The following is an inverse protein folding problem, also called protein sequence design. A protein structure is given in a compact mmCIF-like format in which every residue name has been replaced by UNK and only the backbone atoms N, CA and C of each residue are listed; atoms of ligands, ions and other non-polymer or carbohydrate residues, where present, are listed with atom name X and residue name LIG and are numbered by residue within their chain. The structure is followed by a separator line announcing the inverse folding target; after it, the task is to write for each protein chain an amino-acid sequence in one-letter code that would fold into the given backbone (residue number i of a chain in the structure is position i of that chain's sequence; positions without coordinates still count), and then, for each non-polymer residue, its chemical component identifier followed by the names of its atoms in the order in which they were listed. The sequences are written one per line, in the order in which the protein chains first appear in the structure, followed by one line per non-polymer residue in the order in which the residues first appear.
data_IF_499620529483
#
_entry.id   IF_499620529483
#
_cell.length_a   1.000
_cell.length_b   1.000
_cell.length_c   1.000
_cell.angle_alpha   90.00
_cell.angle_beta   90.00
_cell.angle_gamma   90.00
#
_symmetry.space_group_name_H-M   'P 1'
#
loop_
_entity.id
_entity.type
_entity.pdbx_description
1 polymer ?
#
# COMPACT_ATOMS: atom_id res chain seq x y z
N UNK A 1 0.45 4.93 8.97
CA UNK A 1 -0.32 4.03 8.59
C UNK A 1 -0.82 3.71 7.23
N UNK A 2 -1.51 2.60 6.92
CA UNK A 2 -2.40 2.68 5.77
C UNK A 2 -3.30 3.76 4.62
N UNK A 3 -3.85 4.50 5.95
CA UNK A 3 -4.49 5.87 5.45
C UNK A 3 -3.62 6.62 4.57
N UNK A 4 -2.61 6.85 5.71
CA UNK A 4 -1.22 7.82 5.12
C UNK A 4 -0.94 7.20 4.07
N UNK A 5 -0.65 6.29 3.41
CA UNK A 5 -0.42 5.52 2.21
C UNK A 5 -1.33 5.87 1.21
N UNK A 6 -2.19 4.99 1.73
CA UNK A 6 -3.79 4.96 0.31
C UNK A 6 -3.80 6.52 -0.15
N UNK A 7 -3.80 7.94 0.47
CA UNK A 7 -4.83 8.92 0.67
C UNK A 7 -3.32 9.79 -0.09
N UNK A 8 -1.78 9.45 0.08
CA UNK A 8 -0.57 9.71 -0.42
C UNK A 8 -0.79 9.52 -1.83
N UNK A 9 -0.85 7.63 -2.31
CA UNK A 9 -1.03 7.85 -3.82
C UNK A 9 -1.96 8.57 -4.48
N UNK A 10 -3.68 8.47 -3.81
CA UNK A 10 -4.69 9.22 -4.44
C UNK A 10 -4.35 10.54 -4.68
N UNK A 11 -3.76 11.44 -3.50
CA UNK A 11 -3.41 12.68 -4.15
C UNK A 11 -2.13 12.72 -5.02
N UNK A 12 -1.00 11.98 -5.10
CA UNK A 12 -0.58 11.94 -6.37
C UNK A 12 -1.07 11.58 -7.89
N UNK A 13 -1.87 10.60 -7.48
CA UNK A 13 -3.06 10.15 -9.01
C UNK A 13 -3.91 11.86 -9.29
N UNK A 14 -3.88 12.41 -8.44
CA UNK A 14 -5.11 13.86 -8.64
C UNK A 14 -3.55 14.69 -8.60
N UNK A 15 -1.97 14.27 -9.27
CA UNK A 15 -1.63 15.55 -9.79
C UNK A 15 -0.90 16.14 -8.33
N UNK A 16 -1.20 16.27 -6.81
CA UNK A 16 -0.58 16.61 -6.43
C UNK A 16 1.04 16.01 -5.82
N UNK A 17 2.28 17.09 -5.75
CA UNK A 17 3.44 16.52 -5.11
C UNK A 17 3.49 15.79 -3.61
N UNK A 18 3.49 14.99 -3.36
CA UNK A 18 3.71 14.27 -2.17
C UNK A 18 5.16 14.48 -1.36
N UNK A 19 5.81 15.09 -0.80
CA UNK A 19 7.15 15.33 -0.25
C UNK A 19 7.64 14.00 0.29
N UNK A 20 6.53 14.05 1.77
CA UNK A 20 7.27 12.92 2.43
C UNK A 20 5.68 12.49 3.46
N UNK A 21 6.30 11.16 3.95
CA UNK A 21 5.33 10.66 4.88
C UNK A 21 5.85 10.75 6.25
N UNK A 22 5.17 11.57 7.24
CA UNK A 22 5.64 10.90 9.48
C UNK A 22 5.13 9.69 9.13
N UNK A 23 5.67 9.04 10.48
CA UNK A 23 4.99 8.20 11.04
C UNK A 23 5.90 8.48 12.26
N UNK A 24 5.22 8.21 13.54
CA UNK A 24 5.50 8.60 14.56
C UNK A 24 6.15 7.14 15.32
N UNK A 25 5.29 6.01 15.26
CA UNK A 25 6.48 4.81 15.54
C UNK A 25 7.51 4.69 14.34
N UNK A 26 8.57 3.93 15.40
CA UNK A 26 9.50 3.25 15.11
C UNK A 26 9.65 2.50 14.06
N UNK A 27 8.73 1.87 13.34
CA UNK A 27 8.49 1.16 12.49
C UNK A 27 7.04 1.52 11.38
N UNK A 28 7.01 1.49 10.38
CA UNK A 28 5.35 1.75 9.24
C UNK A 28 4.51 0.70 9.75
N UNK A 29 3.65 2.00 10.27
CA UNK A 29 2.59 1.28 11.06
C UNK A 29 0.87 0.46 9.80
N UNK A 30 1.70 0.51 8.59
CA UNK A 30 0.83 -0.12 7.71
C UNK A 30 0.83 -1.28 7.50
N UNK A 31 0.37 -1.77 5.88
CA UNK A 31 0.46 -3.03 5.14
C UNK A 31 2.38 -2.49 4.24
N UNK A 32 2.88 -3.92 4.34
CA UNK A 32 4.41 -3.62 4.05
C UNK A 32 4.25 -2.80 2.38
N UNK A 33 3.03 -4.25 1.56
CA UNK A 33 3.13 -3.67 0.35
C UNK A 33 2.35 -2.41 0.07
N UNK A 34 1.37 -1.23 0.73
CA UNK A 34 0.96 0.16 0.69
C UNK A 34 2.78 0.55 0.70
N UNK A 35 3.38 0.56 1.75
CA UNK A 35 4.52 1.02 1.74
C UNK A 35 5.33 1.70 0.80
N UNK A 36 5.52 -0.41 0.41
CA UNK A 36 6.30 -0.01 -0.79
C UNK A 36 6.01 0.47 -2.14
N UNK A 37 4.27 0.92 -2.03
CA UNK A 37 4.03 1.34 -3.22
C UNK A 37 4.46 2.75 -3.20
N UNK A 38 4.16 3.44 -2.28
CA UNK A 38 5.21 5.10 -2.02
C UNK A 38 6.28 4.70 -1.96
N UNK A 39 7.12 4.11 -1.67
CA UNK A 39 8.78 4.29 -2.01
C UNK A 39 8.91 3.69 -3.17
N UNK A 40 8.48 3.23 -3.97
CA UNK A 40 8.44 2.86 -5.10
C UNK A 40 8.16 4.23 -6.19
N UNK A 41 7.43 5.39 -5.62
CA UNK A 41 7.04 6.38 -6.29
C UNK A 41 7.99 7.39 -5.72
N UNK A 42 9.47 7.07 -5.04
CA UNK A 42 10.42 8.57 -4.54
C UNK A 42 9.73 8.52 -3.22
N UNK A 43 8.65 8.28 -2.80
CA UNK A 43 8.07 9.34 -1.82
C UNK A 43 8.99 8.71 -0.47
N UNK A 44 9.63 9.48 0.59
CA UNK A 44 10.37 8.91 1.32
C UNK A 44 9.17 9.01 3.13
N UNK A 45 9.73 7.61 3.46
CA UNK A 45 8.50 7.16 4.49
C UNK A 45 9.83 7.70 6.38
N UNK A 46 9.56 8.45 6.77
CA UNK A 46 10.15 9.18 8.27
C UNK A 46 9.59 8.59 9.45
N UNK A 47 10.39 7.42 9.46
CA UNK A 47 9.89 6.69 10.96
C UNK A 47 10.49 7.30 11.98
N UNK A 48 9.71 7.38 13.83
CA UNK A 48 10.03 7.88 14.79
C UNK A 48 10.32 9.48 13.92
N UNK A 49 9.11 9.77 13.34
CA UNK A 49 9.28 11.49 13.56
C UNK A 49 7.73 11.56 13.29
N UNK A 50 7.80 13.18 13.84
CA UNK A 50 6.38 13.42 14.01
C UNK A 50 5.85 15.38 13.49
N UNK A 51 4.61 15.59 13.06
CA UNK A 51 4.78 17.05 12.85
C UNK A 51 4.47 17.55 14.28
N UNK A 52 5.19 18.70 14.35
CA UNK A 52 4.70 19.83 15.29
C UNK A 52 4.09 21.27 15.55
N UNK A 53 4.03 21.17 14.22
CA UNK A 53 3.73 22.80 13.72
C UNK A 53 3.08 23.09 12.24
N UNK A 54 2.44 23.44 11.43
CA UNK A 54 2.49 24.14 10.46
C UNK A 54 2.75 25.56 10.67
N UNK A 55 3.74 25.99 9.36
CA UNK A 55 3.74 27.55 9.07
C UNK A 55 3.10 28.32 8.25
N UNK A 56 1.94 29.55 8.73
CA UNK A 56 1.09 30.04 7.73
C UNK A 56 2.05 30.73 6.96
N UNK A 57 1.38 31.20 5.81
CA UNK A 57 1.71 32.46 4.66
C UNK A 57 1.67 33.50 5.53
N UNK A 58 1.91 34.72 5.17
CA UNK A 58 2.16 36.03 5.79
C UNK A 58 0.20 36.73 5.91
N UNK A 59 -0.61 36.03 5.31
CA UNK A 59 -1.87 36.95 5.08
C UNK A 59 -2.91 35.61 6.47
N UNK A 60 -2.19 34.31 6.82
CA UNK A 60 -2.77 33.33 7.47
C UNK A 60 -3.77 32.81 6.64
N UNK A 61 -4.07 32.35 5.06
CA UNK A 61 -5.09 31.91 4.71
C UNK A 61 -4.25 30.70 4.18
N UNK A 62 -3.36 30.08 4.77
CA UNK A 62 -2.72 28.99 3.99
C UNK A 62 -1.42 28.40 4.79
N UNK A 63 -0.72 27.44 4.39
CA UNK A 63 0.32 27.21 5.09
C UNK A 63 1.52 27.42 3.75
N UNK A 64 3.10 27.45 4.41
CA UNK A 64 3.77 27.37 3.21
C UNK A 64 5.30 26.47 3.15
N UNK A 65 4.78 26.06 4.95
CA UNK A 65 5.99 24.57 5.32
C UNK A 65 5.38 24.06 6.56
N UNK A 66 5.86 23.23 7.32
CA UNK A 66 5.92 22.23 8.51
C UNK A 66 6.70 22.28 9.18
N UNK A 67 7.09 22.55 10.45
CA UNK A 67 8.09 22.16 11.40
C UNK A 67 8.04 20.49 12.23
N UNK A 68 8.52 19.49 11.90
CA UNK A 68 8.83 18.44 11.83
C UNK A 68 9.68 18.09 13.23
N UNK A 69 9.83 16.82 13.75
CA UNK A 69 10.84 16.51 14.53
C UNK A 69 11.01 15.01 14.73
N UNK A 70 12.35 14.44 15.08
CA UNK A 70 11.89 13.39 16.07
C UNK A 70 11.52 13.35 17.04
N UNK A 71 10.94 11.44 17.18
CA UNK A 71 9.88 11.21 18.26
C UNK A 71 9.92 9.83 18.94
N UNK A 72 9.60 10.15 20.28
CA UNK A 72 9.70 8.33 21.27
C UNK A 72 8.58 8.30 21.74
N UNK A 73 8.07 7.16 21.50
CA UNK A 73 6.74 6.88 22.42
C UNK A 73 5.68 8.30 22.06
N UNK A 74 5.45 9.14 20.85
CA UNK A 74 4.37 10.14 20.50
C UNK A 74 5.10 11.01 21.67
N UNK A 75 6.34 11.03 22.03
CA UNK A 75 6.92 12.43 22.49
C UNK A 75 7.86 13.06 21.45
N UNK A 76 7.74 14.13 21.36
CA UNK A 76 9.10 14.98 20.58
C UNK A 76 10.13 15.04 21.25
N UNK A 77 11.16 14.72 20.78
CA UNK A 77 12.64 14.93 21.45
C UNK A 77 13.20 16.40 20.72
N UNK A 78 13.49 16.93 21.61
CA UNK A 78 13.87 18.49 21.70
C UNK A 78 14.53 18.65 20.97
N UNK A 79 15.23 19.90 20.72
CA UNK A 79 16.53 19.76 19.85
C UNK A 79 16.91 19.42 17.95
N UNK A 80 15.56 18.10 17.88
CA UNK A 80 15.60 17.45 16.55
C UNK A 80 14.64 18.38 15.17
N UNK A 81 13.96 19.75 16.04
CA UNK A 81 12.81 20.50 14.87
C UNK A 81 13.91 20.83 13.94
N UNK A 82 13.14 20.49 12.46
CA UNK A 82 13.76 20.62 10.96
C UNK A 82 12.61 21.26 10.52
N UNK A 83 12.64 22.03 9.75
CA UNK A 83 11.60 22.78 8.61
C UNK A 83 11.77 21.77 7.21
N UNK A 84 10.11 21.88 6.71
CA UNK A 84 10.06 21.17 5.41
C UNK A 84 9.47 22.34 4.61
N UNK A 85 9.73 22.90 3.83
CA UNK A 85 9.72 24.57 3.17
C UNK A 85 8.29 23.91 1.95
N UNK A 86 8.17 24.90 1.38
CA UNK A 86 7.29 24.37 0.40
C UNK A 86 6.23 23.36 0.44
N UNK A 87 5.56 23.31 1.50
CA UNK A 87 4.01 23.19 2.04
C UNK A 87 2.68 23.55 1.51
N UNK A 88 2.32 23.04 1.03
CA UNK A 88 0.61 23.87 0.86
C UNK A 88 -0.78 22.92 1.31
N UNK A 89 -0.17 21.89 1.69
CA UNK A 89 -1.31 20.81 2.41
C UNK A 89 -1.05 19.85 3.60
N UNK A 90 -1.03 19.90 4.33
CA UNK A 90 -1.03 18.64 5.41
C UNK A 90 -2.29 17.90 5.93
N UNK A 91 -1.60 16.37 5.30
CA UNK A 91 -2.74 15.61 5.72
C UNK A 91 -2.76 14.78 7.14
N UNK A 92 -3.37 14.85 7.82
CA UNK A 92 -3.30 14.12 9.07
C UNK A 92 -3.85 12.65 8.89
N UNK A 93 -3.54 11.74 9.20
CA UNK A 93 -4.24 10.35 9.41
C UNK A 93 -3.32 9.38 10.37
N UNK A 94 -4.16 9.96 11.36
CA UNK A 94 -3.38 9.51 13.07
C UNK A 94 -4.57 8.35 13.29
N UNK A 95 -4.95 7.83 12.29
CA UNK A 95 -6.38 6.46 12.44
C UNK A 95 -7.48 6.83 12.84
N UNK A 96 -8.56 5.65 12.88
CA UNK A 96 -9.96 5.71 13.08
C UNK A 96 -10.35 5.67 13.81
N UNK A 97 -11.46 5.96 14.41
CA UNK A 97 -12.28 5.64 15.66
C UNK A 97 -14.01 5.28 14.90
N UNK A 98 -14.25 3.98 15.88
CA UNK A 98 -15.46 3.08 15.41
C UNK A 98 -16.79 4.46 15.91
N UNK A 99 -17.44 4.86 14.87
CA UNK A 99 -18.80 5.12 14.96
C UNK A 99 -19.52 4.56 15.71
N UNK A 100 -19.84 4.57 16.63
CA UNK A 100 -21.14 3.68 17.26
C UNK A 100 -22.17 3.89 17.83
N UNK A 101 -22.44 5.59 17.65
CA UNK A 101 -23.23 6.19 18.65
C UNK A 101 -24.74 5.54 18.28
N UNK A 102 -25.06 4.64 16.73
CA UNK A 102 -26.54 4.11 16.66
C UNK A 102 -26.20 2.80 16.94
N UNK A 103 -25.30 1.91 17.41
CA UNK A 103 -25.22 0.91 17.86
C UNK A 103 -25.58 1.09 19.54
N UNK A 104 -24.78 2.10 19.74
CA UNK A 104 -25.23 2.23 21.40
C UNK A 104 -26.75 2.62 21.61
N UNK A 105 -27.04 3.55 21.25
CA UNK A 105 -28.72 3.93 21.04
C UNK A 105 -29.82 3.11 20.72
N UNK A 106 -29.55 1.87 19.45
CA UNK A 106 -30.17 0.66 19.39
C UNK A 106 -29.98 -0.22 20.52
N UNK A 107 -28.78 -0.70 21.07
CA UNK A 107 -28.45 -1.73 22.13
C UNK A 107 -29.38 -1.19 23.33
N UNK A 108 -29.55 0.22 24.07
CA UNK A 108 -30.18 0.66 24.85
C UNK A 108 -31.51 0.71 24.56
N UNK A 109 -31.97 0.75 23.22
CA UNK A 109 -33.79 0.52 23.19
C UNK A 109 -34.12 -0.98 22.88
N UNK A 110 -33.52 -2.21 21.91
CA UNK A 110 -33.44 -3.30 21.59
C UNK A 110 -33.23 -3.92 22.31
N UNK A 111 -31.76 -3.79 23.31
CA UNK A 111 -30.88 -4.49 24.03
C UNK A 111 -29.93 -5.83 22.54
N UNK A 112 -30.42 -7.08 23.23
CA UNK A 112 -29.64 -8.17 22.05
C UNK A 112 -30.09 -8.21 20.46
N UNK A 113 -31.21 -7.74 20.25
CA UNK A 113 -31.62 -7.73 19.23
C UNK A 113 -31.04 -6.44 18.27
N UNK A 114 -29.71 -5.59 18.87
CA UNK A 114 -29.40 -4.85 17.81
C UNK A 114 -27.87 -5.20 17.93
N UNK A 115 -27.11 -5.81 16.89
CA UNK A 115 -25.91 -6.15 16.36
C UNK A 115 -25.18 -5.15 15.87
N UNK A 116 -23.98 -4.95 16.45
CA UNK A 116 -22.84 -3.71 15.19
C UNK A 116 -21.99 -4.95 14.29
N UNK A 117 -21.71 -4.82 13.30
CA UNK A 117 -20.67 -5.53 12.46
C UNK A 117 -19.45 -3.85 11.84
N UNK A 118 -18.61 -4.34 10.99
CA UNK A 118 -17.77 -3.83 10.08
C UNK A 118 -17.25 -2.73 11.37
N UNK A 119 -16.75 -1.40 10.37
CA UNK A 119 -16.27 0.03 11.17
C UNK A 119 -17.27 0.72 12.09
N UNK A 120 -17.82 0.08 11.99
CA UNK A 120 -19.08 0.59 13.29
C UNK A 120 -18.71 -0.11 15.11
N UNK A 121 -18.23 -1.09 14.93
CA UNK A 121 -17.55 -2.05 15.85
C UNK A 121 -16.01 -1.91 16.17
N UNK A 122 -15.28 -1.76 15.07
CA UNK A 122 -13.76 -1.71 14.66
C UNK A 122 -13.12 -2.13 13.71
N UNK A 123 -12.33 -0.66 13.35
CA UNK A 123 -12.08 -0.47 12.20
C UNK A 123 -11.14 -1.38 11.37
N UNK A 124 -11.12 -2.07 10.68
CA UNK A 124 -10.56 -2.85 9.90
C UNK A 124 -10.50 -2.56 7.92
N UNK A 125 -10.21 -3.53 7.43
CA UNK A 125 -10.26 -3.83 6.18
C UNK A 125 -10.95 -4.33 5.57
N UNK A 126 -11.72 -4.35 4.27
CA UNK A 126 -13.17 -4.52 3.97
C UNK A 126 -13.51 -6.04 3.88
N UNK A 127 -12.18 -6.65 4.00
CA UNK A 127 -13.00 -8.50 3.65
C UNK A 127 -13.24 -8.93 5.15
N UNK A 128 -12.19 -8.11 6.05
CA UNK A 128 -12.43 -7.97 7.33
C UNK A 128 -14.16 -8.13 8.09
N UNK A 129 -14.42 -6.68 7.23
CA UNK A 129 -15.63 -6.04 7.66
C UNK A 129 -17.06 -7.00 7.09
N UNK A 130 -16.59 -7.50 5.99
CA UNK A 130 -17.45 -8.66 5.49
C UNK A 130 -17.44 -9.92 6.11
N UNK A 131 -16.25 -10.59 6.68
CA UNK A 131 -16.07 -11.83 7.27
C UNK A 131 -17.02 -11.47 8.73
N UNK A 132 -17.13 -10.25 9.10
CA UNK A 132 -17.55 -10.21 10.50
C UNK A 132 -19.08 -9.99 10.14
N UNK A 133 -19.49 -9.17 9.10
CA UNK A 133 -21.23 -9.73 8.74
C UNK A 133 -21.71 -10.75 8.53
N UNK A 134 -20.84 -11.83 7.78
CA UNK A 134 -21.44 -13.28 7.64
C UNK A 134 -20.95 -13.56 9.05
N UNK A 135 -20.31 -13.87 10.01
CA UNK A 135 -20.79 -14.08 11.47
C UNK A 135 -21.90 -13.65 12.18
N UNK A 136 -21.85 -12.52 12.12
CA UNK A 136 -22.95 -12.19 12.94
C UNK A 136 -24.49 -12.91 12.29
N UNK A 137 -24.37 -12.66 11.08
CA UNK A 137 -25.61 -13.81 10.21
C UNK A 137 -25.68 -14.93 10.46
N UNK A 138 -25.09 -15.65 10.76
CA UNK A 138 -24.88 -16.81 11.65
C UNK A 138 -25.66 -16.75 13.26
N UNK A 139 -24.66 -16.08 14.10
CA UNK A 139 -25.19 -15.42 14.97
C UNK A 139 -26.68 -15.32 15.53
N UNK A 140 -26.95 -14.37 14.49
CA UNK A 140 -28.43 -14.01 14.70
C UNK A 140 -29.30 -15.13 14.08
N UNK A 141 -29.47 -15.96 13.26
CA UNK A 141 -29.55 -17.48 12.55
C UNK A 141 -29.42 -18.36 14.42
N UNK A 142 -28.68 -18.23 14.56
CA UNK A 142 -28.98 -19.62 15.68
C UNK A 142 -29.49 -19.17 17.02
N UNK A 143 -29.77 -17.50 16.96
CA UNK A 143 -30.71 -16.93 18.33
C UNK A 143 -31.53 -16.85 17.32
N UNK A 144 -32.37 -16.95 16.47
CA UNK A 144 -33.77 -17.06 16.06
C UNK A 144 -33.79 -18.90 15.75
N UNK A 145 -33.24 -19.38 15.82
CA UNK A 145 -33.21 -21.05 15.63
C UNK A 145 -33.26 -21.82 14.23
N UNK A 146 -32.65 -20.50 13.28
CA UNK A 146 -32.75 -20.94 12.20
C UNK A 146 -31.56 -22.02 11.50
N UNK A 147 -32.27 -22.65 10.93
CA UNK A 147 -30.88 -23.99 10.44
C UNK A 147 -29.77 -23.52 9.65
N UNK A 148 -28.58 -23.91 9.89
CA UNK A 148 -27.73 -23.36 9.02
C UNK A 148 -26.89 -24.54 8.90
N UNK A 149 -25.45 -24.02 8.16
CA UNK A 149 -24.10 -25.42 8.38
C UNK A 149 -23.04 -24.70 9.40
N UNK A 150 -23.15 -25.38 10.71
CA UNK A 150 -22.25 -24.83 11.53
C UNK A 150 -20.86 -25.16 11.38
N UNK A 151 -20.15 -26.03 10.37
CA UNK A 151 -18.88 -25.82 9.46
C UNK A 151 -18.79 -24.41 8.95
N UNK A 152 -19.53 -23.97 8.48
CA UNK A 152 -19.54 -22.75 7.81
C UNK A 152 -19.03 -21.44 8.31
N UNK A 153 -19.94 -21.64 9.42
CA UNK A 153 -19.75 -20.57 10.80
C UNK A 153 -18.27 -20.71 11.10
N UNK A 154 -17.70 -22.08 11.80
CA UNK A 154 -16.57 -22.09 12.31
C UNK A 154 -15.42 -21.39 11.39
N UNK A 155 -15.92 -22.10 10.01
CA UNK A 155 -14.57 -21.28 8.89
C UNK A 155 -14.82 -20.10 8.80
N UNK A 156 -15.74 -19.55 8.69
CA UNK A 156 -15.87 -17.73 8.66
C UNK A 156 -15.17 -17.66 10.23
N UNK A 157 -15.82 -17.94 11.30
CA UNK A 157 -15.00 -17.46 12.50
C UNK A 157 -13.85 -17.43 12.33
N UNK A 158 -12.96 -18.16 12.04
CA UNK A 158 -12.26 -18.19 11.85
C UNK A 158 -10.88 -17.47 11.18
N UNK A 159 -11.35 -17.15 9.55
CA UNK A 159 -10.58 -16.29 8.80
C UNK A 159 -11.17 -15.09 9.30
N UNK A 160 -12.11 -14.58 10.05
CA UNK A 160 -12.38 -13.55 10.91
C UNK A 160 -11.15 -12.79 11.55
N UNK A 161 -10.98 -14.03 12.59
CA UNK A 161 -9.86 -13.89 13.84
C UNK A 161 -8.39 -13.82 12.71
N UNK A 162 -8.34 -14.72 11.90
CA UNK A 162 -7.09 -14.66 11.24
C UNK A 162 -6.78 -12.89 10.42
N UNK A 163 -8.50 -12.63 9.89
CA UNK A 163 -7.90 -11.09 9.52
C UNK A 163 -7.89 -9.79 10.09
N UNK A 164 -8.28 -10.37 11.78
CA UNK A 164 -7.75 -8.69 12.27
C UNK A 164 -6.43 -9.14 12.56
N UNK A 165 -5.79 -9.38 12.73
CA UNK A 165 -3.77 -9.60 13.06
C UNK A 165 -3.17 -9.19 11.72
N UNK A 166 -1.98 -8.40 12.64
CA UNK A 166 -1.15 -7.66 11.34
C UNK A 166 -0.83 -8.97 10.54
N UNK A 167 -0.23 -8.48 9.64
CA UNK A 167 -0.18 -8.93 8.37
C UNK A 167 1.47 -10.22 8.94
N UNK A 168 1.64 -11.35 9.15
CA UNK A 168 2.87 -11.65 9.04
C UNK A 168 3.46 -11.86 7.94
N UNK A 169 5.07 -11.62 8.20
CA UNK A 169 5.93 -12.35 7.04
C UNK A 169 5.78 -13.46 7.07
N UNK A 170 5.29 -14.16 5.69
CA UNK A 170 5.50 -15.77 5.63
C UNK A 170 6.50 -15.97 4.76
N UNK A 171 7.01 -15.18 3.63
CA UNK A 171 8.48 -15.49 2.87
C UNK A 171 8.77 -14.82 2.94
N UNK A 172 10.59 -14.82 3.17
CA UNK A 172 11.84 -14.23 3.31
C UNK A 172 11.95 -13.59 1.76
N UNK A 173 11.70 -14.02 0.87
CA UNK A 173 11.95 -13.55 -0.94
C UNK A 173 10.79 -13.95 -1.77
N UNK A 174 10.84 -13.22 -2.77
CA UNK A 174 9.63 -13.59 -3.45
C UNK A 174 10.13 -14.68 -4.43
N UNK A 175 9.28 -15.50 -4.82
CA UNK A 175 9.48 -16.87 -5.36
C UNK A 175 9.89 -16.40 -7.05
N UNK A 176 11.42 -17.33 -7.83
CA UNK A 176 11.83 -17.03 -9.15
C UNK A 176 11.54 -18.09 -9.74
N UNK A 177 11.07 -18.55 -10.88
CA UNK A 177 11.13 -19.19 -11.61
C UNK A 177 13.07 -19.82 -11.59
N UNK A 178 13.48 -20.88 -12.33
CA UNK A 178 14.55 -21.29 -12.57
C UNK A 178 15.16 -20.88 -13.51
N UNK A 179 16.34 -20.41 -14.14
CA UNK A 179 17.12 -19.68 -15.30
C UNK A 179 16.62 -20.28 -16.34
N UNK A 180 16.48 -21.39 -16.49
CA UNK A 180 16.24 -22.12 -17.93
C UNK A 180 14.66 -21.86 -18.22
N UNK A 181 13.88 -21.74 -17.23
CA UNK A 181 11.95 -21.29 -17.83
C UNK A 181 12.22 -20.18 -17.54
N UNK A 182 13.46 -19.09 -16.99
CA UNK A 182 13.40 -17.09 -17.22
C UNK A 182 13.56 -17.15 -18.70
N UNK A 183 14.49 -18.09 -19.71
CA UNK A 183 15.22 -17.82 -21.26
C UNK A 183 13.87 -18.48 -21.90
N UNK A 184 13.19 -19.44 -21.27
CA UNK A 184 11.82 -19.66 -21.95
C UNK A 184 10.59 -18.96 -22.61
N UNK A 185 10.48 -17.79 -21.69
CA UNK A 185 9.12 -16.62 -21.95
C UNK A 185 9.22 -16.01 -20.73
N UNK A 186 8.08 -14.81 -20.73
CA UNK A 186 7.53 -13.84 -20.07
C UNK A 186 6.79 -14.88 -18.41
N UNK A 187 7.64 -13.93 -17.23
CA UNK A 187 6.86 -14.51 -16.29
C UNK A 187 6.68 -13.50 -15.30
N UNK A 188 5.80 -13.93 -13.98
CA UNK A 188 5.87 -12.70 -12.97
C UNK A 188 6.51 -13.05 -11.96
N UNK A 189 6.79 -11.96 -11.23
CA UNK A 189 7.03 -12.35 -9.83
C UNK A 189 6.18 -11.77 -8.70
N UNK A 190 5.70 -12.56 -8.08
CA UNK A 190 4.33 -11.87 -6.68
C UNK A 190 5.84 -11.80 -5.41
N UNK A 191 5.67 -10.35 -5.53
CA UNK A 191 6.11 -9.77 -4.14
C UNK A 191 5.14 -9.40 -3.18
N UNK A 192 4.24 -10.49 -2.65
CA UNK A 192 3.26 -10.72 -1.64
C UNK A 192 3.60 -11.28 -0.46
N UNK A 193 4.48 -10.91 0.27
CA UNK A 193 5.46 -11.58 1.03
C UNK A 193 4.85 -11.98 2.48
N UNK A 194 3.45 -11.44 2.61
CA UNK A 194 3.05 -11.44 4.03
C UNK A 194 1.61 -12.30 3.72
N UNK A 195 0.72 -12.57 4.79
CA UNK A 195 -0.76 -12.89 4.74
C UNK A 195 -1.64 -11.78 4.71
N UNK A 196 -2.29 -11.81 3.64
CA UNK A 196 -2.89 -10.91 3.51
C UNK A 196 -4.25 -11.59 3.14
N UNK A 197 -5.90 -11.02 3.89
CA UNK A 197 -6.93 -11.10 3.56
C UNK A 197 -7.37 -10.58 2.05
N UNK A 198 -7.07 -11.39 1.23
CA UNK A 198 -6.56 -10.42 -0.65
C UNK A 198 -6.42 -11.77 -1.23
N UNK A 199 -7.46 -11.72 -2.23
CA UNK A 199 -7.43 -12.71 -3.28
C UNK A 199 -7.54 -12.71 -5.05
N UNK A 200 -7.47 -11.56 -5.50
CA UNK A 200 -8.02 -11.03 -6.49
C UNK A 200 -7.00 -11.78 -7.82
N UNK A 201 -5.77 -11.82 -7.30
CA UNK A 201 -4.54 -11.97 -8.49
C UNK A 201 -4.81 -13.48 -8.74
N UNK A 202 -5.17 -14.65 -7.72
CA UNK A 202 -5.58 -15.90 -7.78
C UNK A 202 -7.15 -16.51 -9.28
N UNK A 203 -7.95 -15.24 -9.03
CA UNK A 203 -9.03 -15.40 -9.99
C UNK A 203 -8.93 -14.65 -11.21
N UNK A 204 -7.72 -13.60 -11.19
CA UNK A 204 -7.32 -13.17 -12.54
C UNK A 204 -6.63 -14.14 -13.33
N UNK A 205 -6.04 -15.46 -12.75
CA UNK A 205 -5.11 -15.71 -13.29
C UNK A 205 -6.23 -17.07 -14.33
N UNK A 206 -6.11 -16.86 -15.83
CA UNK A 206 -6.95 -17.43 -16.54
C UNK A 206 -5.96 -19.19 -16.87
N UNK A 207 -4.76 -19.20 -16.20
CA UNK A 207 -3.87 -20.44 -16.36
C UNK A 207 -4.14 -21.00 -15.18
N UNK A 208 -4.81 -20.59 -14.07
CA UNK A 208 -4.98 -20.89 -12.33
C UNK A 208 -3.52 -21.43 -11.83
N UNK A 209 -2.21 -20.88 -12.67
CA UNK A 209 -1.39 -20.94 -12.20
C UNK A 209 -0.74 -19.80 -10.76
N UNK A 210 -1.97 -19.26 -10.16
CA UNK A 210 -1.37 -18.67 -8.78
C UNK A 210 -2.60 -19.22 -7.92
N UNK A 211 -2.01 -19.56 -7.47
CA UNK A 211 -2.99 -20.88 -6.32
C UNK A 211 -3.01 -19.82 -4.51
N UNK A 212 -4.29 -19.57 -4.16
CA UNK A 212 -3.76 -19.11 -2.19
C UNK A 212 -4.93 -19.95 -1.83
N UNK A 213 -4.34 -20.91 -0.38
CA UNK A 213 -5.05 -21.92 0.39
C UNK A 213 -6.60 -21.03 0.93
N UNK A 214 -5.52 -20.03 1.59
CA UNK A 214 -6.74 -19.40 2.72
C UNK A 214 -6.47 -17.88 2.75
N UNK A 215 -7.11 -17.01 3.02
CA UNK A 215 -6.89 -15.38 2.86
C UNK A 215 -5.94 -14.95 3.95
N UNK A 216 -5.33 -15.94 4.65
CA UNK A 216 -4.16 -15.80 6.14
C UNK A 216 -2.46 -16.34 5.49
N UNK A 217 -2.20 -16.69 4.23
CA UNK A 217 -1.04 -16.95 3.44
C UNK A 217 -1.26 -16.27 2.14
N UNK A 218 0.00 -16.24 2.19
CA UNK A 218 0.51 -15.71 0.20
C UNK A 218 0.37 -16.51 -1.11
N UNK A 219 -0.21 -15.96 -1.85
CA UNK A 219 -0.06 -16.91 -2.93
C UNK A 219 1.38 -17.38 -3.29
N UNK A 220 1.20 -18.59 -3.92
CA UNK A 220 1.97 -19.55 -4.43
C UNK A 220 1.68 -19.13 -5.98
N UNK A 221 3.07 -19.95 -6.90
CA UNK A 221 3.07 -19.72 -8.07
C UNK A 221 3.68 -20.91 -8.63
N UNK A 222 2.64 -21.85 -9.47
CA UNK A 222 3.51 -22.41 -10.39
C UNK A 222 3.82 -21.97 -11.80
N UNK A 223 5.23 -22.10 -11.76
CA UNK A 223 5.90 -21.32 -13.15
C UNK A 223 5.97 -22.19 -14.34
N UNK A 224 5.50 -23.14 -13.96
CA UNK A 224 5.01 -24.61 -15.54
C UNK A 224 3.87 -23.51 -16.30
N UNK A 225 2.99 -23.43 -15.44
CA UNK A 225 1.48 -23.00 -16.00
C UNK A 225 1.90 -21.26 -16.31
N UNK A 226 2.62 -20.97 -15.72
CA UNK A 226 2.34 -19.42 -15.61
C UNK A 226 2.94 -19.09 -17.41
N UNK A 227 2.09 -18.36 -18.31
CA UNK A 227 2.48 -18.01 -19.49
C UNK A 227 2.89 -16.95 -19.54
N UNK A 228 3.08 -16.10 -18.66
CA UNK A 228 3.30 -14.23 -18.48
C UNK A 228 2.59 -13.64 -19.42
N UNK A 229 1.36 -13.82 -19.33
CA UNK A 229 0.03 -12.77 -19.86
C UNK A 229 0.03 -11.27 -19.09
N UNK A 230 0.44 -11.63 -17.70
CA UNK A 230 0.67 -10.55 -17.12
C UNK A 230 -1.08 -9.50 -16.47
N UNK A 231 -1.44 -10.58 -16.55
CA UNK A 231 -3.46 -10.42 -16.13
C UNK A 231 -3.04 -9.96 -14.57
N UNK A 232 -2.93 -10.62 -13.71
CA UNK A 232 -2.38 -10.76 -12.22
C UNK A 232 -1.81 -9.58 -11.92
N UNK A 233 -1.01 -9.13 -12.80
CA UNK A 233 0.00 -7.54 -12.50
C UNK A 233 -1.54 -6.53 -12.44
N UNK A 234 -2.08 -6.51 -12.88
CA UNK A 234 -3.63 -5.31 -13.51
C UNK A 234 -4.19 -5.31 -12.28
N UNK A 235 -4.60 -6.90 -11.76
CA UNK A 235 -5.49 -7.00 -10.74
C UNK A 235 -4.84 -7.37 -9.49
N UNK A 236 -3.80 -6.90 -9.04
CA UNK A 236 -3.29 -6.65 -7.82
C UNK A 236 -3.15 -5.26 -6.95
N UNK A 237 -4.44 -5.09 -6.43
CA UNK A 237 -4.72 -4.03 -5.85
C UNK A 237 -3.38 -3.20 -4.98
N UNK A 238 -2.52 -4.31 -4.89
CA UNK A 238 -1.40 -3.73 -3.84
C UNK A 238 0.01 -3.62 -4.25
N UNK A 239 -0.51 -3.49 -6.03
CA UNK A 239 0.66 -3.22 -6.81
C UNK A 239 1.80 -4.22 -6.77
N UNK A 240 1.77 -5.26 -6.33
CA UNK A 240 3.12 -5.87 -5.95
C UNK A 240 3.35 -7.31 -6.61
N UNK A 241 2.57 -7.49 -7.76
CA UNK A 241 3.15 -8.35 -8.90
C UNK A 241 3.68 -7.54 -10.30
N UNK A 242 4.92 -8.06 -10.38
CA UNK A 242 5.83 -7.53 -11.42
C UNK A 242 6.50 -8.39 -12.33
N UNK A 243 6.04 -8.10 -13.88
CA UNK A 243 6.48 -8.89 -14.82
C UNK A 243 7.43 -8.59 -15.49
N UNK A 244 8.38 -9.95 -15.89
CA UNK A 244 9.74 -10.16 -16.90
C UNK A 244 9.94 -10.61 -17.94
N UNK A 245 10.70 -10.05 -18.96
CA UNK A 245 10.90 -10.85 -20.01
C UNK A 245 12.47 -10.28 -20.00
N UNK A 246 13.23 -11.49 -19.28
CA UNK A 246 14.73 -11.27 -19.19
C UNK A 246 15.45 -11.50 -20.47
N UNK A 247 15.20 -12.25 -22.08
CA UNK A 247 15.12 -12.19 -23.25
C UNK A 247 15.57 -10.87 -23.82
N UNK A 248 14.25 -10.43 -23.70
CA UNK A 248 13.99 -9.18 -24.16
C UNK A 248 14.17 -7.90 -23.24
N UNK A 249 14.92 -8.46 -22.02
CA UNK A 249 15.37 -7.52 -20.84
C UNK A 249 13.92 -6.32 -20.91
N UNK A 250 12.70 -6.49 -21.02
CA UNK A 250 11.29 -5.96 -20.82
C UNK A 250 10.82 -6.36 -19.46
N UNK A 251 10.35 -5.15 -18.36
CA UNK A 251 9.36 -5.45 -17.80
C UNK A 251 8.10 -4.79 -17.81
N UNK A 252 7.27 -5.78 -16.93
CA UNK A 252 5.60 -5.19 -17.11
C UNK A 252 5.39 -4.72 -15.50
N UNK A 253 5.14 -3.31 -15.33
CA UNK A 253 5.28 -2.89 -13.97
C UNK A 253 3.53 -2.29 -13.87
N UNK A 254 3.06 -2.45 -13.07
CA UNK A 254 1.81 -1.84 -12.37
C UNK A 254 1.94 -0.13 -12.22
N UNK A 255 0.96 0.55 -13.01
CA UNK A 255 0.62 1.74 -12.81
C UNK A 255 -0.93 2.18 -13.12
N UNK A 256 -0.99 3.43 -12.33
CA UNK A 256 -2.19 3.55 -11.70
C UNK A 256 -2.18 5.11 -12.10
N UNK A 257 -1.46 6.14 -12.75
CA UNK A 257 -1.18 7.20 -13.19
C UNK A 257 -0.76 7.59 -14.64
N UNK A 258 -0.65 8.66 -15.05
CA UNK A 258 -1.24 9.04 -15.85
C UNK A 258 0.84 8.97 -16.66
N UNK A 259 1.05 8.23 -17.42
CA UNK A 259 2.46 8.64 -18.59
C UNK A 259 2.28 8.31 -19.76
N UNK A 260 3.30 8.69 -20.11
CA UNK A 260 3.55 8.50 -21.82
C UNK A 260 4.34 7.58 -22.04
N UNK A 261 4.25 7.12 -23.63
CA UNK A 261 4.70 6.40 -24.29
C UNK A 261 6.18 6.96 -24.64
N UNK A 262 7.50 6.40 -24.45
CA UNK A 262 8.64 7.06 -25.42
C UNK A 262 9.32 7.43 -24.06
N UNK A 263 8.27 7.89 -22.73
CA UNK A 263 9.34 8.45 -21.88
C UNK A 263 10.22 7.57 -20.98
N UNK A 264 11.37 8.74 -20.44
CA UNK A 264 12.34 7.89 -19.78
C UNK A 264 12.36 8.00 -18.37
N UNK A 265 13.12 6.69 -17.51
CA UNK A 265 12.35 6.52 -16.29
C UNK A 265 13.63 5.79 -15.98
N UNK A 266 13.54 6.22 -14.21
CA UNK A 266 14.64 5.80 -13.67
C UNK A 266 13.66 4.44 -13.41
N UNK A 267 14.60 3.03 -12.75
CA UNK A 267 13.91 1.77 -12.49
C UNK A 267 14.52 1.68 -11.23
N UNK A 268 13.64 1.29 -10.36
CA UNK A 268 13.72 1.42 -8.95
C UNK A 268 13.44 0.34 -8.42
N UNK A 269 14.11 -0.41 -7.27
CA UNK A 269 13.76 -1.45 -6.57
C UNK A 269 12.43 -1.11 -5.09
N UNK A 270 12.08 -1.89 -4.39
CA UNK A 270 11.26 -1.94 -3.53
C UNK A 270 11.12 -0.60 -2.12
N UNK A 271 12.54 0.05 -2.27
CA UNK A 271 13.04 0.87 -1.64
C UNK A 271 12.91 2.04 -2.24
N UNK A 272 12.84 2.21 -3.25
CA UNK A 272 12.77 3.20 -4.12
C UNK A 272 14.08 3.86 -4.54
N UNK A 273 14.75 3.14 -4.24
CA UNK A 273 16.10 2.84 -4.62
C UNK A 273 16.67 3.22 -6.44
N UNK A 274 16.81 3.93 -7.16
CA UNK A 274 17.75 3.71 -8.40
C UNK A 274 18.45 2.19 -8.44
N UNK A 275 18.06 1.90 -9.60
CA UNK A 275 18.86 0.40 -9.80
C UNK A 275 18.99 0.49 -11.55
N UNK A 276 18.75 1.89 -12.31
CA UNK A 276 19.00 1.72 -13.70
C UNK A 276 17.87 2.76 -14.58
N UNK A 277 17.97 2.92 -15.85
CA UNK A 277 17.23 3.60 -16.49
C UNK A 277 16.34 2.32 -17.24
N UNK A 278 15.46 3.36 -17.92
CA UNK A 278 14.42 2.48 -19.20
C UNK A 278 13.57 3.31 -19.60
N UNK A 279 12.91 2.79 -20.47
CA UNK A 279 12.12 3.74 -21.48
C UNK A 279 10.70 2.79 -21.38
N UNK A 280 9.51 3.69 -21.54
CA UNK A 280 8.47 3.29 -21.40
C UNK A 280 8.07 2.74 -22.82
N UNK A 281 8.06 1.64 -23.23
CA UNK A 281 7.45 1.57 -24.69
C UNK A 281 6.19 1.35 -25.11
N UNK A 282 5.62 1.02 -24.04
CA UNK A 282 4.01 0.93 -23.94
C UNK A 282 3.01 0.56 -22.64
N UNK A 283 2.09 1.21 -22.39
CA UNK A 283 1.18 1.17 -22.29
C UNK A 283 0.12 0.66 -22.06
N UNK A 284 -0.15 -0.80 -21.70
CA UNK A 284 -1.32 -1.95 -21.91
C UNK A 284 -2.47 -1.17 -21.00
N UNK A 285 -3.46 -0.53 -21.88
CA UNK A 285 -4.67 -0.30 -21.09
C UNK A 285 -5.50 -1.54 -20.40
N UNK A 286 -5.79 -1.23 -19.41
CA UNK A 286 -6.76 -2.60 -18.65
C UNK A 286 -7.91 -2.00 -18.28
N UNK A 287 -9.19 -3.17 -17.98
CA UNK A 287 -10.10 -2.58 -17.11
C UNK A 287 -10.71 -2.44 -15.82
N UNK A 288 -9.22 -2.80 -15.43
CA UNK A 288 -8.96 -2.53 -14.13
C UNK A 288 -8.77 -1.53 -13.11
N UNK A 289 -8.60 -0.45 -14.57
CA UNK A 289 -8.33 1.23 -14.27
C UNK A 289 -6.05 0.64 -13.73
N UNK A 290 -5.77 0.02 -13.13
CA UNK A 290 -3.99 -0.37 -13.46
C UNK A 290 -3.95 -1.22 -14.69
N UNK A 291 -3.26 -0.18 -15.30
CA UNK A 291 -2.39 -0.50 -16.51
C UNK A 291 -0.88 -0.87 -15.97
N UNK A 292 -0.58 -1.77 -17.33
CA UNK A 292 0.78 -2.59 -17.12
C UNK A 292 1.69 -1.51 -18.06
N UNK A 293 2.82 -0.87 -17.43
CA UNK A 293 3.28 -0.28 -18.16
C UNK A 293 4.54 -1.35 -18.82
N UNK A 294 4.89 -1.77 -19.93
CA UNK A 294 5.96 -1.99 -20.79
C UNK A 294 7.11 -1.17 -20.83
N UNK A 295 8.09 -1.15 -19.86
CA UNK A 295 9.48 -0.20 -19.57
C UNK A 295 10.59 -1.83 -20.31
N UNK A 296 11.26 -1.17 -20.92
CA UNK A 296 12.49 -1.75 -21.71
C UNK A 296 13.66 -0.95 -20.74
N UNK A 297 14.17 -2.30 -20.27
CA UNK A 297 15.50 -1.79 -19.74
C UNK A 297 16.80 -1.13 -20.38
N UNK A 298 17.62 -0.63 -20.10
CA UNK A 298 18.99 -0.14 -21.03
C UNK A 298 19.99 -1.51 -20.47
N UNK A 299 20.51 -2.50 -20.92
CA UNK A 299 21.93 -2.99 -20.69
C UNK A 299 21.80 -3.38 -19.27
N UNK A 300 20.88 -3.99 -18.60
CA UNK A 300 20.83 -4.71 -16.95
C UNK A 300 21.26 -6.33 -17.27
N UNK A 301 21.91 -6.64 -16.24
CA UNK A 301 22.14 -8.05 -16.35
C UNK A 301 20.80 -8.58 -15.58
N UNK A 302 20.76 -9.75 -15.94
CA UNK A 302 19.22 -10.49 -15.48
C UNK A 302 18.90 -10.31 -14.48
N UNK A 303 20.09 -10.57 -13.38
CA UNK A 303 19.77 -10.80 -11.78
C UNK A 303 19.33 -9.30 -10.93
N UNK A 304 19.91 -8.32 -11.91
CA UNK A 304 19.54 -6.88 -11.34
C UNK A 304 18.09 -6.22 -12.04
N UNK A 305 17.83 -6.94 -12.92
CA UNK A 305 16.32 -6.59 -13.88
C UNK A 305 15.14 -7.02 -12.57
N UNK A 306 15.67 -8.69 -12.20
CA UNK A 306 14.33 -8.96 -11.38
C UNK A 306 14.44 -8.44 -10.03
N UNK A 307 15.35 -7.27 -9.94
CA UNK A 307 15.42 -6.98 -8.41
C UNK A 307 14.57 -5.26 -8.60
N UNK A 308 14.27 -5.02 -10.02
CA UNK A 308 13.13 -3.91 -10.32
C UNK A 308 11.53 -3.92 -10.27
N UNK A 309 11.13 -3.15 -9.23
CA UNK A 309 10.08 -3.48 -8.64
C UNK A 309 8.89 -2.14 -9.05
N UNK A 310 9.96 -0.91 -9.36
CA UNK A 310 8.92 -0.22 -10.15
C UNK A 310 9.74 1.15 -10.96
N UNK A 311 9.02 1.97 -11.30
CA UNK A 311 9.53 3.10 -12.30
C UNK A 311 9.41 4.72 -12.03
N UNK A 312 9.75 5.09 -11.89
CA UNK A 312 9.64 6.77 -12.32
C UNK A 312 9.95 7.97 -12.76
N UNK A 313 9.02 8.55 -13.78
CA UNK A 313 9.46 9.29 -14.82
C UNK A 313 10.62 10.17 -14.27
N UNK A 314 11.42 10.52 -15.14
CA UNK A 314 12.66 11.27 -14.98
C UNK A 314 12.48 12.75 -14.25
N UNK A 315 11.30 13.30 -14.73
CA UNK A 315 11.39 14.68 -14.65
C UNK A 315 10.39 14.71 -13.61
N UNK A 316 10.07 13.97 -12.72
CA UNK A 316 9.47 13.53 -11.20
C UNK A 316 9.91 12.99 -10.67
N UNK A 317 11.09 12.65 -11.16
CA UNK A 317 11.99 12.04 -9.79
C UNK A 317 11.62 13.06 -8.37
N UNK A 318 11.56 12.95 -7.72
CA UNK A 318 11.41 13.61 -6.16
C UNK A 318 12.61 14.18 -6.15
N UNK A 319 12.92 15.17 -5.49
CA UNK A 319 13.98 16.03 -5.28
C UNK A 319 14.26 15.59 -3.52
N UNK A 320 15.37 15.52 -2.97
CA UNK A 320 15.82 15.10 -1.89
C UNK A 320 15.53 16.14 -0.81
N UNK A 321 14.44 15.92 0.15
CA UNK A 321 14.15 16.96 1.04
C UNK A 321 15.37 17.51 2.43
N UNK A 322 15.85 19.07 1.28
CA UNK A 322 16.73 19.66 2.18
C UNK A 322 15.83 20.40 3.62
N UNK A 323 16.25 19.79 4.63
CA UNK A 323 15.86 20.00 6.12
C UNK A 323 16.46 21.53 6.80
N UNK A 324 15.85 22.18 6.26
CA UNK A 324 16.34 23.15 7.42
C UNK A 324 16.77 23.71 8.96
N UNK A 325 17.31 24.03 9.49
CA UNK A 325 17.41 23.91 10.92
C UNK A 325 16.21 25.37 10.65
N UNK A 326 15.01 25.05 11.94
CA UNK A 326 14.83 25.76 12.66
C UNK A 326 14.66 27.52 12.65
N UNK A 327 14.34 28.41 12.13
CA UNK A 327 15.09 29.59 12.79
C UNK A 327 14.96 30.29 13.83
N UNK A 328 15.92 30.47 14.90
CA UNK A 328 15.61 31.01 16.07
C UNK A 328 14.37 32.11 16.32
N UNK A 329 13.99 31.42 16.83
CA UNK A 329 12.11 32.13 16.94
C UNK A 329 12.27 33.45 17.85
N UNK A 330 12.53 34.27 17.47
CA UNK A 330 12.31 35.58 18.19
C UNK A 330 10.93 36.08 19.35
N UNK A 331 9.74 35.42 18.69
CA UNK A 331 8.26 36.09 19.43
C UNK A 331 7.85 34.37 19.66
N UNK A 332 7.12 34.30 21.34
CA UNK A 332 5.94 33.72 21.68
C UNK A 332 4.48 33.71 20.72
N UNK A 333 4.40 33.61 19.58
CA UNK A 333 3.03 33.82 19.08
C UNK A 333 2.86 33.03 17.94
N UNK A 334 2.57 31.56 18.98
CA UNK A 334 2.52 30.51 17.98
C UNK A 334 1.61 29.33 18.84
N UNK A 335 -0.17 30.18 18.69
CA UNK A 335 -1.23 29.22 19.23
C UNK A 335 -1.06 27.76 18.25
N UNK A 336 -1.17 26.70 18.99
CA UNK A 336 -1.62 25.15 18.47
C UNK A 336 -3.35 24.88 18.28
#
# INVERSE_FOLDING_TARGET
GNIGYLTSYQLMQAGAKVKAILEAMPHEGGFPVQANRIRRLGIPIYTSHMLLKAIPNQDRTGITGAVVCECENFKPIPGTEKVIDGIDVINICTGLIPDNQLLTKGQYTFGKRCAGVGDAVRIGEGTTAVLRGKQAAYEIAQELGARFNYNDYLQISKEYIDSQQHPIRIKEESPRPTPERQAQRPFVRLDCLYGFACNPCSFACPQKAITKSSTSVTPEIDYEKCTGCMQCVSHCPGLAIFGYDTRKQNLFLPVEYEVEEGAEVWLVDDNGKKQGEGIIEKVLKKPTKTNVARVKAAGMENDALLNITGFIVKENYPEEIDFKQEPECESETYVC
#
